data_IF_353512613771
#
_entry.id   IF_353512613771
#
_cell.length_a   1.000
_cell.length_b   1.000
_cell.length_c   1.000
_cell.angle_alpha   90.00
_cell.angle_beta   90.00
_cell.angle_gamma   90.00
#
_symmetry.space_group_name_H-M   'P 1'
#
loop_
_entity.id
_entity.type
_entity.pdbx_description
1 polymer ?
#
# COMPACT_ATOMS: atom_id res chain seq x y z
N UNK A 1 5.66 -10.93 -7.11
CA UNK A 1 5.73 -9.37 -6.39
C UNK A 1 5.17 -8.08 -7.15
N UNK A 2 4.93 -7.67 -8.30
CA UNK A 2 4.63 -6.25 -8.75
C UNK A 2 3.15 -6.99 -8.99
N UNK A 3 2.55 -7.84 -9.67
CA UNK A 3 1.16 -8.24 -10.01
C UNK A 3 0.44 -7.81 -9.19
N UNK A 4 0.73 -8.65 -7.76
CA UNK A 4 -0.02 -8.53 -6.35
C UNK A 4 -0.09 -7.30 -6.00
N UNK A 5 0.73 -6.37 -6.22
CA UNK A 5 0.82 -5.52 -5.53
C UNK A 5 -0.33 -3.75 -6.83
N UNK A 6 -0.35 -4.39 -7.90
CA UNK A 6 -1.13 -3.80 -8.60
C UNK A 6 -2.99 -4.25 -8.51
N UNK A 7 -2.68 -5.67 -8.51
CA UNK A 7 -3.89 -6.35 -7.96
C UNK A 7 -4.82 -5.38 -6.34
N UNK A 8 -3.72 -6.20 -5.20
CA UNK A 8 -4.14 -5.26 -4.24
C UNK A 8 -4.84 -3.92 -4.36
N UNK A 9 -3.40 -2.86 -5.17
CA UNK A 9 -4.01 -1.55 -4.95
C UNK A 9 -5.40 -1.01 -5.94
N UNK A 10 -5.54 -2.17 -7.10
CA UNK A 10 -7.20 -2.17 -7.71
C UNK A 10 -8.83 -2.69 -6.88
N UNK A 11 -7.70 -3.37 -5.88
CA UNK A 11 -8.76 -3.76 -4.96
C UNK A 11 -9.35 -2.66 -4.14
N UNK A 12 -8.09 -1.86 -3.59
CA UNK A 12 -8.74 -0.87 -2.78
C UNK A 12 -9.32 -0.22 -3.72
N UNK A 13 -8.83 0.43 -4.51
CA UNK A 13 -10.08 1.75 -5.73
C UNK A 13 -11.41 1.14 -5.56
N UNK A 14 -11.57 -0.24 -5.47
CA UNK A 14 -12.90 -0.86 -5.85
C UNK A 14 -13.56 -0.89 -4.45
N UNK A 15 -12.95 -0.33 -3.43
CA UNK A 15 -13.35 -0.54 -2.02
C UNK A 15 -13.38 -2.09 -1.41
N UNK A 16 -12.64 -2.62 -1.94
CA UNK A 16 -12.35 -4.26 -1.17
C UNK A 16 -11.34 -4.31 -0.89
N UNK A 17 -11.08 -3.77 0.46
CA UNK A 17 -10.48 -3.14 1.29
C UNK A 17 -10.07 -4.77 1.82
N UNK A 18 -10.60 -5.90 2.30
CA UNK A 18 -10.95 -6.98 2.65
C UNK A 18 -9.67 -7.81 1.74
N UNK A 19 -10.18 -8.12 0.55
CA UNK A 19 -9.37 -8.69 -0.34
C UNK A 19 -8.28 -8.39 -0.99
N UNK A 20 -7.84 -6.82 -0.81
CA UNK A 20 -6.30 -6.05 -0.90
C UNK A 20 -5.56 -6.80 0.45
N UNK A 21 -6.26 -6.66 1.46
CA UNK A 21 -5.46 -7.48 2.76
C UNK A 21 -4.77 -8.57 2.60
N UNK A 22 -5.95 -9.58 2.06
CA UNK A 22 -4.72 -11.08 1.86
C UNK A 22 -3.89 -11.14 0.35
N UNK A 23 -3.74 -9.92 0.51
CA UNK A 23 -2.67 -10.23 -0.85
C UNK A 23 -1.49 -9.60 -0.17
N UNK A 24 -1.80 -8.39 0.38
CA UNK A 24 -0.66 -7.83 1.22
C UNK A 24 0.01 -8.29 2.47
N UNK A 25 -0.88 -9.53 3.03
CA UNK A 25 -0.44 -10.05 4.16
C UNK A 25 0.43 -10.66 3.80
N UNK A 26 0.09 -11.49 3.10
CA UNK A 26 1.22 -12.21 2.19
C UNK A 26 2.47 -12.15 1.41
N UNK A 27 3.00 -10.62 1.49
CA UNK A 27 4.06 -10.07 0.77
C UNK A 27 4.87 -9.12 2.15
N UNK A 28 6.12 -9.26 2.47
CA UNK A 28 6.76 -9.01 3.46
C UNK A 28 7.98 -7.75 2.87
N UNK A 29 7.23 -7.18 1.94
CA UNK A 29 7.94 -5.89 1.14
C UNK A 29 7.42 -4.19 1.21
N UNK A 30 8.34 -3.55 1.60
CA UNK A 30 7.89 -2.25 2.31
C UNK A 30 6.88 -1.62 1.28
N UNK A 31 6.40 -1.87 0.08
CA UNK A 31 5.17 -1.86 -0.77
C UNK A 31 4.27 -1.91 -0.89
N UNK A 32 4.12 -3.91 -0.03
CA UNK A 32 3.05 -4.33 1.27
C UNK A 32 2.78 -3.42 1.92
N UNK A 33 3.69 -3.57 2.92
CA UNK A 33 3.38 -2.74 4.02
C UNK A 33 2.57 -1.42 3.88
N UNK A 34 3.27 -0.26 2.60
CA UNK A 34 2.29 0.54 2.86
C UNK A 34 1.14 0.81 2.25
N UNK A 35 0.48 -0.06 1.27
CA UNK A 35 -0.39 -0.74 1.22
C UNK A 35 -1.69 -1.09 2.47
N UNK A 36 -0.94 -2.03 3.44
CA UNK A 36 -1.23 -2.44 4.45
C UNK A 36 -1.88 -1.89 5.26
N UNK A 37 -1.11 -0.19 5.78
CA UNK A 37 -1.01 1.20 6.29
C UNK A 37 -1.87 1.81 5.83
N UNK A 38 -2.59 1.60 4.65
CA UNK A 38 -3.79 2.31 4.08
C UNK A 38 -4.81 1.70 4.31
N UNK A 39 -4.73 0.84 4.03
CA UNK A 39 -6.07 -0.31 4.73
C UNK A 39 -6.50 0.04 5.86
N UNK A 40 -5.65 -0.32 6.79
CA UNK A 40 -5.81 0.15 8.50
C UNK A 40 -6.22 1.41 8.78
N UNK A 41 -5.92 2.19 7.79
CA UNK A 41 -6.72 3.56 7.85
C UNK A 41 -7.89 3.85 7.50
N UNK A 42 -8.53 3.41 6.07
CA UNK A 42 -9.21 3.23 6.18
C UNK A 42 -10.56 2.20 6.98
N UNK A 43 -10.15 1.25 7.76
CA UNK A 43 -10.73 0.68 8.56
C UNK A 43 -10.89 1.42 10.01
N UNK A 44 -10.26 2.57 10.44
CA UNK A 44 -10.50 3.75 11.36
C UNK A 44 -9.43 2.75 12.33
N UNK A 45 -8.37 1.61 12.30
CA UNK A 45 -7.31 1.19 12.93
C UNK A 45 -6.11 2.26 12.93
N UNK A 46 -6.10 3.61 13.03
CA UNK A 46 -5.22 4.06 13.40
C UNK A 46 -3.95 3.81 14.12
N UNK A 47 -3.72 2.77 15.08
CA UNK A 47 -2.46 2.15 15.79
C UNK A 47 -2.20 1.24 14.73
N UNK A 48 -2.69 0.41 14.03
CA UNK A 48 -1.85 -0.57 13.30
C UNK A 48 -1.57 -0.06 12.25
N UNK A 49 -2.32 1.27 11.37
CA UNK A 49 -1.56 2.01 10.57
C UNK A 49 -0.74 2.24 10.45
N UNK A 50 -0.20 3.22 12.05
CA UNK A 50 0.82 3.93 12.30
C UNK A 50 1.99 2.79 12.27
N UNK A 51 1.88 1.84 13.10
CA UNK A 51 2.72 0.72 12.98
C UNK A 51 3.19 -0.13 11.18
N UNK A 52 2.45 -0.22 10.75
CA UNK A 52 2.66 -0.49 9.03
C UNK A 52 3.65 1.12 8.54
N UNK A 53 3.14 1.53 8.45
CA UNK A 53 3.54 3.08 8.13
C UNK A 53 5.09 2.83 8.35
N UNK A 54 5.15 2.33 9.88
CA UNK A 54 6.77 2.51 9.89
C UNK A 54 7.71 1.45 9.71
N UNK A 55 6.83 0.59 9.71
CA UNK A 55 7.29 -0.74 8.72
C UNK A 55 7.76 -0.82 7.54
N UNK A 56 7.09 0.23 6.59
CA UNK A 56 6.77 1.01 5.14
C UNK A 56 8.21 1.83 5.35
N UNK A 57 8.73 2.38 6.41
CA UNK A 57 9.84 3.16 6.46
C UNK A 57 9.37 4.44 5.98
N UNK A 58 7.90 4.49 6.67
CA UNK A 58 7.08 6.40 6.04
C UNK A 58 5.80 6.49 7.00
N UNK A 59 6.85 8.25 6.81
CA UNK A 59 5.66 8.82 8.12
C UNK A 59 4.03 8.34 7.82
N UNK A 60 3.21 8.61 8.95
CA UNK A 60 2.18 8.62 8.89
C UNK A 60 1.31 9.67 7.83
N UNK A 61 0.56 9.58 6.86
CA UNK A 61 0.28 9.86 5.82
C UNK A 61 -0.93 11.06 6.23
N UNK A 62 -1.15 12.09 5.70
CA UNK A 62 -2.22 13.65 6.32
C UNK A 62 -3.00 13.45 4.96
N UNK A 63 -3.01 12.79 3.10
CA UNK A 63 -3.49 13.25 2.97
C UNK A 63 -4.92 12.12 2.22
N UNK A 64 -5.82 12.19 1.91
CA UNK A 64 -6.99 11.55 1.73
C UNK A 64 -6.41 10.23 1.23
N UNK A 65 -7.39 9.31 1.38
CA UNK A 65 -6.94 7.65 1.09
C UNK A 65 -6.56 7.76 -0.29
N UNK A 66 -7.65 8.24 -1.22
CA UNK A 66 -7.48 8.54 -3.23
C UNK A 66 -6.22 9.11 -3.11
N UNK A 67 -5.62 10.02 -2.47
CA UNK A 67 -4.95 10.79 -3.29
C UNK A 67 -3.44 9.66 -2.97
N UNK A 68 -3.22 9.01 -1.80
CA UNK A 68 -2.29 8.60 -1.15
C UNK A 68 -1.80 7.15 -1.86
N UNK A 69 -3.47 6.57 -2.66
CA UNK A 69 -3.39 4.91 -3.32
C UNK A 69 -3.10 5.81 -4.59
N UNK A 70 -3.33 7.06 -4.92
CA UNK A 70 -2.41 7.46 -6.72
C UNK A 70 -0.99 7.94 -6.27
N UNK A 71 -0.61 8.32 -5.18
CA UNK A 71 0.91 8.56 -5.17
C UNK A 71 1.57 6.88 -5.03
N UNK A 72 0.55 6.02 -4.46
CA UNK A 72 1.85 4.57 -4.28
C UNK A 72 1.82 4.35 -5.54
N UNK A 73 0.41 4.79 -6.86
CA UNK A 73 0.86 3.90 -8.25
C UNK A 73 1.99 4.58 -8.70
N UNK A 74 1.59 6.00 -9.07
CA UNK A 74 2.89 6.82 -9.43
C UNK A 74 4.81 6.66 -9.31
N UNK A 75 4.76 5.88 -7.69
CA UNK A 75 6.14 5.57 -7.37
C UNK A 75 5.82 4.18 -7.91
N UNK A 76 5.12 3.33 -7.50
CA UNK A 76 5.18 2.12 -7.97
C UNK A 76 5.49 1.78 -9.64
N UNK A 77 4.82 2.83 -10.36
CA UNK A 77 5.37 2.64 -11.99
C UNK A 77 6.53 3.13 -12.22
N UNK A 78 6.55 4.33 -11.43
CA UNK A 78 8.35 4.69 -12.05
C UNK A 78 9.35 3.74 -11.85
N UNK A 79 9.61 2.92 -10.60
CA UNK A 79 9.85 1.68 -10.22
C UNK A 79 9.90 1.00 -11.36
N UNK A 80 8.78 0.40 -11.68
CA UNK A 80 8.56 -0.78 -12.79
C UNK A 80 9.40 -0.61 -14.17
N UNK A 81 9.26 0.82 -14.20
CA UNK A 81 10.36 1.28 -15.40
C UNK A 81 11.55 1.87 -15.35
N UNK A 82 12.01 1.42 -14.17
CA UNK A 82 13.21 1.72 -13.47
C UNK A 82 13.83 0.35 -13.01
N UNK A 83 14.72 -0.68 -13.95
CA UNK A 83 14.06 -2.09 -13.49
C UNK A 83 15.56 -1.82 -12.70
N UNK A 84 15.49 -1.69 -10.93
CA UNK A 84 16.24 -1.70 -10.19
C UNK A 84 16.35 -2.97 -9.50
N UNK A 85 17.49 -4.37 -10.21
CA UNK A 85 18.69 -3.83 -9.52
C UNK A 85 19.00 -3.61 -7.97
N UNK A 86 18.69 -5.40 -7.50
CA UNK A 86 19.62 -5.61 -6.26
C UNK A 86 20.91 -5.13 -6.26
#
# INVERSE_FOLDING_TARGET
>A
MGQDLKEALDLCRGGRWDDAHKIVQKNDSNWAFWLHAIIHREEGDLSNARYWYSRAGRAFSKTTITDELAHFEQVLSKRNDIGDAE
#
